data_IF_008081088652
#
_entry.id   IF_008081088652
#
_cell.length_a   1.000
_cell.length_b   1.000
_cell.length_c   1.000
_cell.angle_alpha   90.00
_cell.angle_beta   90.00
_cell.angle_gamma   90.00
#
_symmetry.space_group_name_H-M   'P 1'
#
loop_
_entity.id
_entity.type
_entity.pdbx_description
1 polymer ?
#
# COMPACT_ATOMS: atom_id res chain seq x y z
N UNK A 1 14.95 -7.26 16.97
CA UNK A 1 14.04 -6.23 17.70
C UNK A 1 14.48 -4.69 18.13
N UNK A 2 15.84 -4.69 17.78
CA UNK A 2 15.97 -3.01 18.02
C UNK A 2 15.52 -2.22 16.63
N UNK A 3 15.80 -3.32 15.39
CA UNK A 3 15.88 -3.04 14.11
C UNK A 3 14.46 -2.58 13.51
N UNK A 4 13.78 -3.38 14.14
CA UNK A 4 12.18 -3.31 13.78
C UNK A 4 11.26 -2.57 14.12
N UNK A 5 12.03 -1.62 15.45
CA UNK A 5 10.93 -0.75 15.68
C UNK A 5 12.05 0.45 15.15
N UNK A 6 12.73 0.89 14.94
CA UNK A 6 13.66 1.85 13.67
C UNK A 6 12.65 1.76 13.08
N UNK A 7 12.87 0.87 11.82
CA UNK A 7 12.12 0.95 10.37
C UNK A 7 10.66 1.10 10.91
N UNK A 8 9.90 0.49 12.03
CA UNK A 8 8.49 0.98 12.49
C UNK A 8 8.26 2.57 12.55
N UNK A 9 9.26 2.98 12.97
CA UNK A 9 8.86 4.61 13.87
C UNK A 9 9.82 5.64 12.15
N UNK A 10 10.29 5.09 11.22
CA UNK A 10 10.43 5.49 9.81
C UNK A 10 9.27 5.50 9.06
N UNK A 11 8.13 4.35 9.54
CA UNK A 11 7.30 3.96 8.50
C UNK A 11 6.12 4.70 8.91
N UNK A 12 5.81 5.44 10.08
CA UNK A 12 5.11 5.77 10.87
C UNK A 12 5.27 7.24 10.82
N UNK A 13 6.31 8.25 11.12
CA UNK A 13 7.09 9.24 10.24
C UNK A 13 6.80 9.60 9.08
N UNK A 14 6.86 8.65 8.03
CA UNK A 14 6.83 9.16 6.69
C UNK A 14 5.08 9.16 6.71
N UNK A 15 4.23 8.33 7.31
CA UNK A 15 3.00 8.15 6.60
C UNK A 15 2.44 9.25 7.46
N UNK A 16 2.32 9.81 8.82
CA UNK A 16 1.88 11.38 9.25
C UNK A 16 2.97 12.42 8.66
N UNK A 17 3.84 12.70 8.37
CA UNK A 17 4.30 13.35 7.63
C UNK A 17 3.93 14.18 6.46
N UNK A 18 3.85 13.08 5.46
CA UNK A 18 3.05 13.32 4.15
C UNK A 18 1.83 12.33 3.53
N UNK A 19 1.92 11.55 4.37
CA UNK A 19 0.26 10.74 3.96
C UNK A 19 -0.81 10.95 5.06
N UNK A 20 -0.70 12.22 5.59
CA UNK A 20 -1.91 12.31 6.80
C UNK A 20 -2.64 11.80 7.75
N UNK A 21 -1.68 10.69 7.91
CA UNK A 21 -1.92 9.35 8.59
C UNK A 21 -2.78 9.89 9.64
N UNK A 22 -2.54 10.78 10.53
CA UNK A 22 -3.31 11.02 11.78
C UNK A 22 -4.66 11.57 11.45
N UNK A 23 -5.01 12.00 10.26
CA UNK A 23 -6.11 12.50 10.16
C UNK A 23 -7.23 11.40 9.41
N UNK A 24 -6.33 10.60 8.83
CA UNK A 24 -7.38 9.24 7.99
C UNK A 24 -7.28 7.96 8.53
N UNK A 25 -6.24 7.65 9.91
CA UNK A 25 -6.45 6.54 10.57
C UNK A 25 -7.57 5.61 10.46
N UNK A 26 -8.91 6.88 11.31
CA UNK A 26 -10.31 5.98 12.11
C UNK A 26 -10.85 6.14 10.78
N UNK A 27 -10.58 6.70 9.46
CA UNK A 27 -11.44 6.43 8.23
C UNK A 27 -11.00 5.76 6.99
N UNK A 28 -9.53 5.16 6.88
CA UNK A 28 -8.75 4.31 6.35
C UNK A 28 -9.50 3.43 4.97
N UNK A 29 -8.88 3.19 4.20
CA UNK A 29 -9.63 3.15 2.57
C UNK A 29 -9.01 1.85 2.20
N UNK A 30 -9.88 0.92 1.91
CA UNK A 30 -9.21 0.08 1.19
C UNK A 30 -8.43 -0.58 -0.08
N UNK A 31 -8.68 0.98 -1.02
CA UNK A 31 -7.78 1.24 -1.97
C UNK A 31 -7.58 2.72 -1.97
N UNK A 32 -6.67 2.97 -3.00
CA UNK A 32 -6.50 4.87 -3.06
C UNK A 32 -7.36 5.77 -4.03
N UNK A 33 -8.31 4.77 -4.90
CA UNK A 33 -9.36 5.56 -5.71
C UNK A 33 -10.62 5.29 -4.46
N UNK A 34 -10.97 4.85 -3.66
CA UNK A 34 -12.00 4.42 -3.18
C UNK A 34 -13.21 5.84 -3.02
N UNK A 35 -12.59 6.51 -2.64
CA UNK A 35 -13.27 8.02 -2.47
C UNK A 35 -13.04 9.09 -3.62
N UNK A 36 -12.88 8.43 -4.67
CA UNK A 36 -12.71 9.33 -5.82
C UNK A 36 -13.83 10.65 -5.82
N UNK A 37 -14.69 9.70 -6.32
CA UNK A 37 -16.13 10.18 -6.72
C UNK A 37 -16.40 11.38 -6.22
N UNK A 38 -16.04 11.73 -4.94
CA UNK A 38 -16.15 12.45 -4.00
C UNK A 38 -15.46 14.27 -4.43
N UNK A 39 -14.50 13.64 -4.88
CA UNK A 39 -13.09 14.86 -5.75
C UNK A 39 -14.18 15.61 -6.85
N UNK A 40 -13.43 16.69 -6.99
CA UNK A 40 -14.03 17.75 -8.16
C UNK A 40 -13.04 18.05 -8.83
N UNK A 41 -11.50 17.15 -8.93
CA UNK A 41 -10.70 17.81 -9.58
C UNK A 41 -10.04 18.73 -9.28
N UNK A 42 -10.15 19.45 -8.38
CA UNK A 42 -9.47 21.20 -8.19
C UNK A 42 -7.80 20.81 -7.94
N UNK A 43 -7.16 21.82 -8.54
CA UNK A 43 -6.00 21.87 -8.04
C UNK A 43 -5.48 21.98 -6.63
N UNK A 44 -4.60 21.24 -5.93
CA UNK A 44 -4.19 20.79 -4.60
C UNK A 44 -3.25 21.37 -4.70
N UNK A 45 -2.11 22.09 -5.51
CA UNK A 45 -1.25 22.74 -5.15
C UNK A 45 -0.64 24.11 -4.20
N UNK A 46 -2.04 24.49 -3.73
CA UNK A 46 -2.17 25.62 -2.85
C UNK A 46 -3.35 25.43 -2.00
N UNK A 47 -3.74 24.12 -1.95
CA UNK A 47 -4.41 24.01 -1.24
C UNK A 47 -4.14 23.42 0.41
N UNK A 48 -5.00 24.45 1.21
CA UNK A 48 -4.07 24.60 2.73
C UNK A 48 -5.06 23.29 3.66
N UNK A 49 -4.21 21.86 3.58
CA UNK A 49 -5.01 20.48 4.56
C UNK A 49 -5.22 21.41 6.18
N UNK A 50 -3.59 21.45 6.21
CA UNK A 50 -3.95 22.46 7.87
C UNK A 50 -5.28 23.31 8.46
N UNK A 51 -5.81 24.53 7.14
CA UNK A 51 -6.62 24.67 7.87
C UNK A 51 -7.95 24.54 7.33
N UNK A 52 -8.49 23.68 6.68
CA UNK A 52 -9.46 23.04 6.03
C UNK A 52 -10.70 22.33 7.31
N UNK A 53 -10.30 22.38 8.38
CA UNK A 53 -11.08 21.84 9.05
C UNK A 53 -11.62 20.54 9.09
N UNK A 54 -10.99 19.55 8.07
CA UNK A 54 -11.44 18.33 8.29
C UNK A 54 -11.05 17.92 9.70
N UNK A 55 -11.80 17.10 10.38
CA UNK A 55 -12.11 16.21 11.57
C UNK A 55 -12.48 14.63 11.34
N UNK A 56 -12.35 13.79 12.14
CA UNK A 56 -12.97 12.74 11.86
C UNK A 56 -14.04 12.80 12.71
N UNK A 57 -15.44 12.78 12.22
CA UNK A 57 -17.04 12.43 13.11
C UNK A 57 -16.97 12.00 14.05
N UNK A 58 -16.63 11.88 15.59
CA UNK A 58 -16.52 11.04 16.51
C UNK A 58 -17.35 9.93 16.39
N UNK A 59 -16.99 8.64 16.50
CA UNK A 59 -18.08 7.86 16.23
C UNK A 59 -19.20 7.61 17.55
N UNK A 60 -19.83 8.74 17.47
CA UNK A 60 -21.36 8.53 18.63
C UNK A 60 -22.40 8.79 17.97
N UNK A 61 -22.53 8.39 16.56
CA UNK A 61 -23.96 7.66 16.43
C UNK A 61 -24.89 9.11 15.88
N UNK A 62 -23.79 9.96 15.63
CA UNK A 62 -24.83 11.77 15.39
C UNK A 62 -24.32 12.41 14.64
N UNK A 63 -24.49 12.11 13.52
CA UNK A 63 -23.75 13.78 12.45
C UNK A 63 -24.28 15.03 13.27
N UNK A 64 -23.99 15.30 13.80
CA UNK A 64 -24.20 16.67 14.61
C UNK A 64 -24.10 17.62 13.75
N UNK A 65 -24.64 17.72 13.01
CA UNK A 65 -25.83 18.96 12.45
C UNK A 65 -24.62 20.63 12.55
N UNK A 66 -23.72 21.02 12.74
CA UNK A 66 -23.27 22.16 12.28
C UNK A 66 -23.34 22.04 11.19
N UNK A 67 -25.18 22.31 10.20
CA UNK A 67 -24.81 22.81 8.76
C UNK A 67 -25.37 21.94 7.76
N UNK A 68 -26.24 20.69 8.03
CA UNK A 68 -26.93 20.19 6.96
C UNK A 68 -26.36 18.78 6.48
N UNK A 69 -27.11 18.80 5.59
CA UNK A 69 -26.59 17.11 4.33
C UNK A 69 -25.30 17.70 3.55
N UNK A 70 -24.97 19.13 3.33
CA UNK A 70 -23.80 19.57 3.32
C UNK A 70 -22.62 19.37 3.94
N UNK A 71 -22.25 19.00 5.19
CA UNK A 71 -21.57 18.26 6.05
C UNK A 71 -20.52 17.34 5.82
N UNK A 72 -21.65 15.91 5.08
CA UNK A 72 -20.91 15.26 4.95
C UNK A 72 -20.25 15.23 3.42
N UNK A 73 -21.02 15.84 2.56
CA UNK A 73 -20.43 15.71 1.20
C UNK A 73 -19.17 16.51 1.11
N UNK A 74 -19.16 17.36 1.81
CA UNK A 74 -18.12 18.49 2.15
C UNK A 74 -16.84 17.64 2.77
N UNK A 75 -17.10 17.00 3.84
CA UNK A 75 -16.36 15.91 4.48
C UNK A 75 -15.36 14.50 3.34
N UNK A 76 -16.47 13.94 2.79
CA UNK A 76 -16.15 13.28 1.94
C UNK A 76 -15.04 13.92 0.64
N UNK A 77 -15.19 15.25 0.50
CA UNK A 77 -14.60 15.73 -0.74
C UNK A 77 -13.55 15.76 -0.48
N UNK A 78 -13.28 16.30 1.00
CA UNK A 78 -12.12 16.81 2.00
C UNK A 78 -11.06 15.16 2.18
N UNK A 79 -11.71 14.35 2.48
CA UNK A 79 -10.99 12.98 2.77
C UNK A 79 -10.63 12.78 0.93
N UNK A 80 -11.41 13.06 -0.04
CA UNK A 80 -10.84 12.47 -1.22
C UNK A 80 -9.48 13.47 -1.86
N UNK A 81 -9.25 14.72 -1.10
CA UNK A 81 -8.28 15.41 -1.64
C UNK A 81 -6.82 14.52 -0.82
N UNK A 82 -7.21 14.20 0.19
CA UNK A 82 -5.93 13.73 0.91
C UNK A 82 -5.40 12.37 0.04
N UNK A 83 -6.61 11.84 0.11
CA UNK A 83 -5.82 10.43 -0.70
C UNK A 83 -4.98 10.92 -2.61
N UNK A 84 -5.92 11.12 -2.76
CA UNK A 84 -5.31 11.97 -4.36
C UNK A 84 -4.22 12.78 -4.16
N UNK A 85 -3.84 13.52 -3.21
CA UNK A 85 -2.48 13.59 -2.15
C UNK A 85 -1.70 12.73 -2.06
N UNK A 86 -2.02 12.26 -1.38
CA UNK A 86 -1.45 10.77 -1.36
C UNK A 86 -0.69 10.21 -2.42
N UNK A 87 -1.52 9.72 -3.10
CA UNK A 87 -1.14 9.44 -4.88
C UNK A 87 -0.27 10.42 -5.12
N UNK A 88 -0.36 11.50 -5.42
CA UNK A 88 0.40 12.15 -5.89
C UNK A 88 2.35 12.27 -5.77
N UNK A 89 2.13 12.40 -3.67
CA UNK A 89 3.26 12.27 -3.19
C UNK A 89 4.04 10.39 -3.64
N UNK A 90 3.00 9.94 -3.96
CA UNK A 90 3.69 8.15 -3.88
C UNK A 90 3.96 8.39 -5.24
N UNK A 91 3.18 8.83 -5.97
CA UNK A 91 3.92 8.75 -7.45
C UNK A 91 4.96 9.62 -8.32
N UNK A 92 5.07 10.80 -7.36
CA UNK A 92 6.72 11.72 -7.35
C UNK A 92 7.74 11.12 -6.83
N UNK A 93 7.28 10.19 -5.31
CA UNK A 93 8.32 10.15 -5.13
C UNK A 93 9.19 8.47 -5.05
N UNK A 94 7.95 7.55 -5.43
CA UNK A 94 8.25 6.14 -5.72
C UNK A 94 9.85 5.52 -6.32
N UNK A 95 10.57 6.40 -7.19
CA UNK A 95 11.43 6.41 -7.52
C UNK A 95 12.58 6.74 -6.77
N UNK A 96 12.61 8.17 -6.03
CA UNK A 96 12.99 8.89 -4.89
C UNK A 96 12.82 9.20 -3.91
N UNK A 97 12.68 8.15 -2.91
CA UNK A 97 12.09 8.13 -1.37
C UNK A 97 12.72 9.12 -0.74
N UNK A 98 14.59 9.34 -0.73
CA UNK A 98 15.36 9.88 -0.17
C UNK A 98 14.95 11.32 -0.09
N UNK A 99 14.52 11.42 -1.64
CA UNK A 99 14.10 12.88 -1.53
C UNK A 99 12.73 13.70 -0.80
N UNK A 100 11.96 12.28 -0.36
CA UNK A 100 10.48 12.81 -0.11
C UNK A 100 11.18 12.99 1.74
N UNK A 101 12.00 12.13 2.17
CA UNK A 101 12.66 12.01 3.56
C UNK A 101 13.31 13.24 4.18
N UNK A 102 14.01 13.84 3.17
CA UNK A 102 15.24 14.47 3.42
C UNK A 102 16.18 14.61 3.64
N UNK A 103 17.42 14.86 3.91
CA UNK A 103 18.88 14.42 3.97
C UNK A 103 18.99 13.92 5.41
N UNK A 104 18.86 14.31 6.40
CA UNK A 104 18.89 13.57 7.64
C UNK A 104 18.34 12.29 8.03
N UNK A 105 16.96 12.30 7.61
CA UNK A 105 16.39 10.80 7.67
C UNK A 105 16.54 9.95 6.76
N UNK A 106 16.96 10.82 5.77
CA UNK A 106 17.16 9.62 4.64
C UNK A 106 18.84 8.82 4.75
N UNK A 107 19.62 9.71 5.37
CA UNK A 107 20.93 9.06 6.00
C UNK A 107 20.33 7.80 7.27
N UNK A 108 19.64 7.76 8.02
CA UNK A 108 19.43 7.05 8.74
C UNK A 108 18.24 5.81 8.58
N UNK A 109 17.63 6.26 7.24
CA UNK A 109 16.77 5.23 6.49
C UNK A 109 17.85 4.18 5.62
N UNK A 110 18.56 4.61 4.99
CA UNK A 110 19.71 3.95 4.17
C UNK A 110 20.35 2.85 4.82
N UNK A 111 20.53 3.36 6.17
CA UNK A 111 21.51 2.91 7.36
C UNK A 111 20.54 1.84 7.96
N UNK A 112 19.45 2.03 8.35
CA UNK A 112 18.25 0.48 8.80
C UNK A 112 18.02 -0.15 7.33
N UNK A 113 17.88 0.39 6.26
CA UNK A 113 17.85 -0.94 5.08
C UNK A 113 18.96 -1.73 4.89
N UNK A 114 20.03 -0.94 5.04
CA UNK A 114 21.39 -2.13 4.87
C UNK A 114 21.65 -3.17 6.07
N UNK A 115 21.01 -2.44 6.97
CA UNK A 115 21.50 -3.07 8.33
C UNK A 115 20.02 -4.36 8.33
N UNK A 116 19.40 -3.96 7.90
CA UNK A 116 18.17 -5.16 7.73
C UNK A 116 17.90 -6.48 6.46
N UNK A 117 19.17 -5.89 5.36
CA UNK A 117 19.43 -6.84 4.02
C UNK A 117 20.64 -7.95 4.83
N UNK A 118 21.18 -7.22 5.78
CA UNK A 118 22.65 -8.28 6.07
C UNK A 118 21.83 -8.98 6.92
N UNK A 119 20.73 -8.56 8.26
CA UNK A 119 20.34 -9.44 8.87
C UNK A 119 19.35 -10.59 8.45
N UNK A 120 18.92 -10.14 7.27
CA UNK A 120 17.62 -10.91 6.69
C UNK A 120 18.21 -11.90 5.58
N UNK A 121 19.65 -11.89 5.39
CA UNK A 121 20.51 -12.87 4.31
C UNK A 121 19.69 -12.21 2.95
N UNK A 122 19.78 -11.52 2.60
CA UNK A 122 19.32 -10.49 1.35
C UNK A 122 18.12 -11.01 1.16
N UNK A 123 16.67 -11.36 2.09
CA UNK A 123 15.55 -11.43 1.52
C UNK A 123 14.70 -10.80 0.60
N UNK A 124 14.48 -9.54 0.56
CA UNK A 124 14.10 -8.63 -0.11
C UNK A 124 14.99 -8.20 -1.34
N UNK A 125 15.87 -8.29 -1.50
CA UNK A 125 16.74 -8.22 -2.68
C UNK A 125 16.73 -9.54 -3.21
N UNK A 126 16.25 -10.94 -3.38
CA UNK A 126 15.85 -12.09 -3.62
C UNK A 126 14.11 -11.81 -4.18
N UNK A 127 13.68 -10.99 -3.37
CA UNK A 127 11.95 -10.69 -3.70
C UNK A 127 11.74 -9.86 -4.74
N UNK A 128 12.71 -8.57 -4.52
CA UNK A 128 12.90 -7.55 -5.79
C UNK A 128 12.98 -8.32 -6.96
N UNK A 129 14.35 -9.47 -6.96
CA UNK A 129 14.77 -9.94 -8.03
C UNK A 129 13.36 -10.93 -8.84
N UNK A 130 12.01 -11.10 -8.08
CA UNK A 130 10.99 -12.13 -9.15
C UNK A 130 9.97 -11.39 -9.56
N UNK A 131 9.93 -9.67 -8.16
CA UNK A 131 8.97 -9.22 -8.92
C UNK A 131 9.29 -8.61 -9.58
N UNK A 132 10.78 -7.98 -10.10
CA UNK A 132 11.44 -7.26 -11.20
C UNK A 132 11.14 -7.90 -12.37
N UNK A 133 11.06 -9.22 -12.40
CA UNK A 133 11.11 -10.41 -13.79
C UNK A 133 9.52 -10.37 -13.67
N UNK A 134 8.58 -10.54 -13.08
CA UNK A 134 7.11 -10.32 -13.42
C UNK A 134 6.92 -9.15 -14.03
N UNK A 135 7.38 -7.85 -13.42
CA UNK A 135 7.01 -6.51 -14.27
C UNK A 135 8.07 -6.23 -15.50
N UNK A 136 8.68 -6.99 -15.42
CA UNK A 136 9.24 -6.79 -17.37
C UNK A 136 8.53 -7.17 -18.50
N UNK A 137 7.77 -8.39 -17.83
CA UNK A 137 6.95 -9.11 -18.79
C UNK A 137 5.27 -8.04 -19.03
N UNK A 138 5.39 -8.34 -20.30
CA UNK A 138 4.19 -7.59 -20.53
C UNK A 138 2.92 -7.74 -20.18
N UNK A 139 2.68 -9.38 -19.93
CA UNK A 139 1.28 -9.88 -19.59
C UNK A 139 1.23 -10.47 -18.60
N UNK A 140 2.20 -9.60 -17.78
CA UNK A 140 2.10 -9.92 -15.78
C UNK A 140 1.59 -8.72 -15.33
N UNK A 141 1.41 -9.01 -14.01
CA UNK A 141 1.20 -7.56 -13.06
C UNK A 141 1.30 -7.86 -12.09
N UNK A 142 2.22 -7.36 -11.10
CA UNK A 142 2.14 -7.09 -9.56
C UNK A 142 0.88 -6.70 -8.81
N UNK A 143 0.53 -7.08 -7.72
CA UNK A 143 -0.45 -6.70 -7.23
C UNK A 143 -0.20 -7.00 -5.53
N UNK A 144 0.11 -5.84 -4.75
CA UNK A 144 0.06 -6.27 -3.14
C UNK A 144 -1.35 -6.58 -2.71
N UNK A 145 -2.06 -7.49 -1.57
CA UNK A 145 -2.92 -7.31 -0.98
C UNK A 145 -2.34 -7.75 0.60
N UNK A 146 -2.56 -6.64 1.74
CA UNK A 146 -1.78 -6.79 3.47
C UNK A 146 -2.74 -6.51 3.98
N UNK A 147 -2.82 -6.95 5.28
CA UNK A 147 -3.70 -6.63 6.44
C UNK A 147 -3.17 -5.53 6.94
N UNK A 148 -2.12 -4.66 6.69
CA UNK A 148 -1.64 -3.11 7.44
C UNK A 148 -3.02 -1.99 6.54
N UNK A 149 -3.07 -1.13 7.45
CA UNK A 149 -4.04 -0.09 6.88
C UNK A 149 -3.43 0.34 5.66
N UNK A 150 -4.38 1.18 4.47
CA UNK A 150 -3.79 1.33 3.11
C UNK A 150 -2.87 2.46 3.78
N UNK A 151 -2.66 3.37 4.44
CA UNK A 151 -1.84 4.92 4.72
C UNK A 151 -0.08 4.31 4.93
N UNK A 152 -0.18 3.69 6.14
CA UNK A 152 1.61 2.63 6.68
C UNK A 152 1.71 1.78 5.59
N UNK A 153 0.54 1.33 4.52
CA UNK A 153 1.33 0.17 3.73
C UNK A 153 2.07 0.48 2.70
N UNK A 154 2.04 1.74 2.00
CA UNK A 154 2.45 3.12 0.90
C UNK A 154 3.39 3.19 1.90
N UNK A 155 3.27 3.40 2.85
CA UNK A 155 4.75 4.17 3.53
C UNK A 155 5.81 2.77 3.93
N UNK A 156 5.28 1.85 3.86
CA UNK A 156 6.19 0.45 3.75
C UNK A 156 6.89 0.42 2.20
N UNK A 157 5.89 0.35 1.66
CA UNK A 157 5.75 -0.28 0.10
C UNK A 157 7.07 1.23 -0.31
N UNK A 158 7.34 2.18 -0.15
CA UNK A 158 8.57 3.33 -0.72
C UNK A 158 9.57 3.33 0.41
N UNK A 159 9.25 3.23 1.60
CA UNK A 159 11.01 2.61 2.47
C UNK A 159 11.49 0.96 2.18
N UNK A 160 10.96 0.10 1.71
CA UNK A 160 11.39 -0.64 1.42
C UNK A 160 11.62 -1.13 -0.27
N UNK A 161 11.43 0.11 -1.18
CA UNK A 161 11.91 0.69 -2.06
C UNK A 161 11.06 -0.53 -3.32
N UNK A 162 9.87 -0.98 -2.74
CA UNK A 162 8.70 -1.41 -3.87
C UNK A 162 8.28 -0.25 -5.09
N UNK A 163 8.38 0.71 -4.62
CA UNK A 163 7.55 1.58 -5.43
C UNK A 163 7.58 1.52 -7.10
N UNK A 164 8.60 1.54 -7.40
CA UNK A 164 8.61 1.34 -9.01
C UNK A 164 8.53 0.28 -9.42
N UNK A 165 8.14 -0.75 -8.76
CA UNK A 165 7.41 -1.80 -9.03
C UNK A 165 5.70 -2.33 -9.01
N UNK A 166 5.50 -1.27 -8.06
CA UNK A 166 3.71 -1.40 -7.41
C UNK A 166 3.32 0.16 -7.40
N UNK A 167 2.42 -0.01 -9.14
CA UNK A 167 2.03 1.23 -8.77
C UNK A 167 0.77 1.29 -7.93
N UNK A 168 0.58 2.75 -7.54
CA UNK A 168 -0.27 2.75 -5.96
C UNK A 168 -1.66 2.16 -6.01
N UNK A 169 -2.32 1.85 -7.24
CA UNK A 169 -3.51 1.28 -7.42
C UNK A 169 -3.48 -0.05 -7.34
N UNK A 170 -2.07 -0.74 -7.55
CA UNK A 170 -1.90 -1.98 -7.41
C UNK A 170 -1.96 -2.64 -5.99
N UNK A 171 -2.56 -1.98 -4.76
CA UNK A 171 -2.19 -1.97 -3.43
C UNK A 171 -3.57 -1.61 -2.76
N UNK A 172 -3.81 -2.56 -2.07
CA UNK A 172 -5.05 -2.96 -1.36
C UNK A 172 -4.80 -3.20 -0.17
N UNK A 173 -5.46 -2.71 0.83
CA UNK A 173 -5.26 -2.88 2.69
C UNK A 173 -6.78 -3.83 2.56
N UNK A 174 -6.63 -5.31 3.19
CA UNK A 174 -7.45 -6.16 3.23
C UNK A 174 -7.80 -5.75 4.84
N UNK A 175 -7.63 -4.81 5.94
CA UNK A 175 -7.78 -4.48 7.36
C UNK A 175 -9.08 -4.70 7.61
N UNK A 176 -9.95 -3.97 6.79
CA UNK A 176 -11.45 -3.70 7.23
C UNK A 176 -12.10 -4.89 6.14
N UNK A 177 -12.31 -5.28 5.12
CA UNK A 177 -12.83 -6.48 4.13
C UNK A 177 -12.31 -7.88 4.34
N UNK A 178 -10.83 -8.11 4.29
CA UNK A 178 -10.45 -9.29 4.79
C UNK A 178 -9.88 -9.55 3.23
N UNK A 179 -9.03 -10.50 3.13
CA UNK A 179 -7.94 -11.44 1.84
C UNK A 179 -8.95 -11.13 0.50
N UNK A 180 -9.97 -12.16 0.95
CA UNK A 180 -11.07 -13.04 -0.16
C UNK A 180 -11.61 -12.00 -0.65
N UNK A 181 -12.13 -10.97 -0.10
CA UNK A 181 -13.02 -9.43 -0.70
C UNK A 181 -12.11 -8.99 -1.59
N UNK A 182 -10.83 -8.61 -1.22
CA UNK A 182 -9.63 -7.54 -1.71
C UNK A 182 -9.55 -8.44 -3.18
N UNK A 183 -9.35 -9.74 -3.11
CA UNK A 183 -9.17 -10.52 -4.06
C UNK A 183 -10.37 -10.37 -5.36
N UNK A 184 -11.60 -11.02 -5.01
CA UNK A 184 -12.73 -10.70 -5.70
C UNK A 184 -12.79 -9.10 -6.54
N UNK A 185 -12.81 -7.75 -5.01
CA UNK A 185 -12.06 -6.67 -6.20
C UNK A 185 -11.07 -6.94 -7.40
N UNK A 186 -9.70 -7.57 -7.17
CA UNK A 186 -9.03 -7.86 -7.89
C UNK A 186 -9.18 -8.41 -9.49
N UNK A 187 -10.21 -9.32 -9.20
CA UNK A 187 -10.67 -9.88 -10.07
C UNK A 187 -11.74 -9.31 -10.71
N UNK A 188 -12.93 -8.77 -10.34
CA UNK A 188 -13.65 -7.35 -10.96
C UNK A 188 -12.92 -6.34 -11.80
N UNK A 189 -11.92 -6.01 -11.56
CA UNK A 189 -10.82 -5.29 -12.33
C UNK A 189 -9.90 -6.01 -13.18
N UNK A 190 -9.51 -6.90 -13.27
CA UNK A 190 -8.70 -7.55 -14.02
C UNK A 190 -9.74 -8.39 -15.13
N UNK A 191 -10.76 -8.87 -14.44
CA UNK A 191 -11.45 -9.68 -15.28
C UNK A 191 -11.16 -10.82 -15.16
N UNK A 192 -11.98 -11.58 -15.34
CA UNK A 192 -12.24 -13.82 -14.90
C UNK A 192 -11.02 -14.49 -16.08
N UNK A 193 -10.89 -14.04 -16.85
CA UNK A 193 -9.92 -14.94 -18.12
C UNK A 193 -8.37 -14.47 -17.91
N UNK A 194 -7.96 -13.60 -16.79
CA UNK A 194 -6.73 -13.83 -16.14
C UNK A 194 -6.20 -15.10 -15.28
N UNK A 195 -4.71 -15.08 -15.57
CA UNK A 195 -4.70 -16.46 -14.08
C UNK A 195 -4.23 -15.81 -13.14
N UNK A 196 -4.92 -16.01 -11.99
CA UNK A 196 -4.23 -15.20 -10.60
C UNK A 196 -3.64 -16.09 -10.06
N UNK A 197 -2.70 -15.63 -9.58
CA UNK A 197 -1.45 -16.83 -8.96
C UNK A 197 -1.19 -15.82 -7.25
N UNK A 198 -1.53 -16.34 -6.54
CA UNK A 198 -1.19 -16.14 -4.96
C UNK A 198 -0.19 -15.95 -4.11
N UNK A 199 0.53 -15.57 -3.72
CA UNK A 199 1.94 -15.32 -3.01
C UNK A 199 1.80 -14.72 -1.49
N UNK A 200 1.78 -16.00 -0.57
CA UNK A 200 2.47 -15.86 0.73
C UNK A 200 2.59 -16.09 1.49
N UNK A 201 2.69 -16.27 3.31
CA UNK A 201 3.11 -17.20 3.98
C UNK A 201 2.10 -17.68 4.80
N UNK A 202 0.83 -16.68 5.17
CA UNK A 202 0.18 -16.83 6.07
C UNK A 202 -1.43 -17.49 5.70
N UNK A 203 -2.10 -17.98 6.16
CA UNK A 203 -2.98 -19.04 5.90
C UNK A 203 -4.46 -18.24 5.71
N UNK A 204 -4.63 -16.77 5.84
CA UNK A 204 -5.60 -16.02 5.75
C UNK A 204 -5.77 -16.10 3.75
N UNK A 205 -4.53 -15.88 3.31
CA UNK A 205 -4.29 -15.38 1.93
C UNK A 205 -4.90 -16.98 1.39
N UNK A 206 -3.84 -17.89 1.86
CA UNK A 206 -3.96 -19.35 1.29
C UNK A 206 -5.43 -19.84 1.38
N UNK A 207 -6.50 -19.57 2.24
CA UNK A 207 -7.95 -19.78 2.71
C UNK A 207 -8.90 -19.28 1.56
N UNK A 208 -8.44 -18.18 1.48
CA UNK A 208 -8.71 -17.23 0.47
C UNK A 208 -8.55 -17.24 -1.20
N UNK A 209 -7.78 -17.80 -1.42
CA UNK A 209 -7.34 -18.42 -2.19
C UNK A 209 -7.78 -19.77 -2.54
N UNK A 210 -7.55 -20.90 -2.12
CA UNK A 210 -8.90 -21.72 -1.93
C UNK A 210 -9.57 -21.72 -2.25
N UNK A 211 -10.78 -20.79 -1.74
CA UNK A 211 -12.23 -20.35 -1.88
C UNK A 211 -12.36 -20.15 -3.27
N UNK A 212 -11.23 -19.64 -4.25
CA UNK A 212 -11.85 -18.45 -5.16
C UNK A 212 -11.00 -19.45 -6.34
N UNK A 213 -10.11 -20.79 -5.92
CA UNK A 213 -9.98 -21.39 -6.74
C UNK A 213 -8.21 -21.13 -7.24
N UNK A 214 -7.75 -20.01 -6.63
CA UNK A 214 -6.82 -19.25 -7.23
C UNK A 214 -5.48 -20.72 -6.86
N UNK A 215 -4.25 -20.99 -7.77
CA UNK A 215 -2.87 -21.20 -7.43
C UNK A 215 -1.89 -20.19 -6.59
N UNK A 216 -1.81 -21.55 -5.19
CA UNK A 216 -1.11 -20.76 -4.11
C UNK A 216 0.40 -20.88 -3.68
N UNK A 217 1.30 -20.09 -4.03
CA UNK A 217 2.14 -20.56 -3.90
C UNK A 217 3.21 -19.74 -2.37
N UNK A 218 3.38 -20.97 -1.53
CA UNK A 218 3.68 -20.69 0.01
C UNK A 218 5.15 -20.02 0.20
N UNK A 219 5.75 -19.16 0.87
CA UNK A 219 6.52 -18.56 0.97
C UNK A 219 7.09 -18.54 2.75
N UNK A 220 7.68 -19.42 3.38
CA UNK A 220 8.12 -20.07 4.87
C UNK A 220 9.68 -19.73 4.63
N UNK A 221 10.44 -19.62 3.98
CA UNK A 221 11.83 -19.79 3.91
C UNK A 221 12.94 -18.87 2.69
N UNK A 222 13.99 -18.96 2.67
CA UNK A 222 14.23 -18.19 1.06
C UNK A 222 14.47 -18.89 0.25
N UNK A 223 14.36 -20.53 0.57
CA UNK A 223 14.36 -21.59 -0.67
C UNK A 223 13.40 -21.59 -1.65
N UNK A 224 11.82 -21.10 -1.08
CA UNK A 224 10.56 -20.82 -1.61
C UNK A 224 10.70 -19.59 -2.17
N UNK A 225 11.79 -18.81 -2.30
CA UNK A 225 11.06 -17.72 -2.67
C UNK A 225 12.17 -17.96 -4.11
N UNK A 226 13.29 -18.50 -3.75
CA UNK A 226 14.55 -18.88 -4.56
C UNK A 226 13.96 -19.89 -5.70
N UNK A 227 12.84 -20.95 -5.48
CA UNK A 227 11.86 -22.08 -6.49
C UNK A 227 10.93 -20.75 -6.84
N UNK A 228 10.45 -19.82 -6.49
CA UNK A 228 9.31 -19.27 -7.58
C UNK A 228 10.26 -17.93 -8.59
N UNK A 229 11.37 -17.52 -7.82
CA UNK A 229 12.51 -17.12 -9.10
C UNK A 229 12.72 -17.96 -10.34
N UNK A 230 12.99 -19.20 -10.10
CA UNK A 230 13.30 -20.18 -10.88
C UNK A 230 12.43 -20.67 -11.88
N UNK A 231 10.79 -20.64 -11.08
CA UNK A 231 9.31 -20.99 -12.19
C UNK A 231 9.12 -20.21 -12.45
N UNK A 232 9.49 -18.53 -12.33
CA UNK A 232 9.63 -17.77 -13.17
C UNK A 232 10.43 -17.82 -14.22
N UNK A 233 11.86 -17.32 -13.99
CA UNK A 233 12.96 -18.02 -15.23
C UNK A 233 12.20 -18.60 -15.77
N UNK A 234 12.30 -20.11 -15.83
CA UNK A 234 11.42 -21.03 -16.91
C UNK A 234 10.44 -20.97 -17.58
N UNK A 235 9.18 -20.00 -17.20
CA UNK A 235 8.12 -19.62 -17.60
C UNK A 235 6.97 -20.78 -17.38
N UNK A 236 7.23 -21.14 -15.66
CA UNK A 236 6.21 -22.32 -15.57
C UNK A 236 5.22 -21.20 -14.81
N UNK A 237 5.39 -20.16 -14.69
CA UNK A 237 4.23 -19.11 -13.97
C UNK A 237 4.22 -17.97 -15.18
#
# INVERSE_FOLDING_TARGET
>A
MQLGYRMEEIIFNLADAHFFFNDVEDCDQVHIDDVSSDDNGQDLGTYNFSADGFHVPASNGTLCLSSGVRGGVDWMRKLAFRYRKIKDVYNNYRNSVGGLLGPGKRDQWLQVRSDIETITDNWLTLAIKCLTLINSRSNCVNVIVTTTQLVPALAKVLLFGLGGIFPIENIYSATKIGKESCFERIVSRFGRKCTYVVVGDGQDEEAAAKQLNFPFWRISSHSDTAALYNALDMGFL
#
